data_IF_245543567085
#
_entry.id   IF_245543567085
#
_cell.length_a   1.000
_cell.length_b   1.000
_cell.length_c   1.000
_cell.angle_alpha   90.00
_cell.angle_beta   90.00
_cell.angle_gamma   90.00
#
_symmetry.space_group_name_H-M   'P 1'
#
loop_
_entity.id
_entity.type
_entity.pdbx_description
1 polymer ?
#
# COMPACT_ATOMS: atom_id res chain seq x y z
N UNK A 1 2.82 20.79 22.99
CA UNK A 1 3.10 19.75 22.48
C UNK A 1 2.98 19.46 21.00
N UNK A 2 4.05 19.38 20.38
CA UNK A 2 4.08 19.51 18.67
C UNK A 2 2.86 18.28 18.40
N UNK A 3 1.94 18.50 17.91
CA UNK A 3 1.77 17.66 16.98
C UNK A 3 2.76 17.12 15.91
N UNK A 4 3.43 16.40 15.77
CA UNK A 4 4.18 15.89 14.90
C UNK A 4 3.39 15.22 14.21
N UNK A 5 3.00 15.86 13.17
CA UNK A 5 2.24 15.13 11.81
C UNK A 5 2.62 14.38 11.08
N UNK A 6 1.97 12.88 11.41
CA UNK A 6 2.89 12.03 10.91
C UNK A 6 2.73 12.37 9.11
N UNK A 7 4.22 12.25 8.19
CA UNK A 7 4.72 12.60 7.19
C UNK A 7 4.62 11.34 6.64
N UNK A 8 3.54 11.48 5.37
CA UNK A 8 3.86 9.93 4.94
C UNK A 8 4.32 10.25 3.35
N UNK A 9 5.54 9.46 3.13
CA UNK A 9 5.90 10.01 1.69
C UNK A 9 5.42 8.19 1.02
N UNK A 10 5.29 8.77 -0.71
CA UNK A 10 4.48 7.71 -1.68
C UNK A 10 5.10 7.97 -2.55
N UNK A 11 5.54 6.71 -2.99
CA UNK A 11 6.73 6.67 -4.09
C UNK A 11 5.96 5.30 -5.28
N UNK A 12 6.45 6.05 -6.08
CA UNK A 12 5.77 4.90 -7.28
C UNK A 12 6.55 4.43 -7.84
N UNK A 13 7.52 3.00 -6.78
CA UNK A 13 8.30 1.98 -6.93
C UNK A 13 8.15 0.66 -6.36
N UNK A 14 8.32 -0.54 -6.88
CA UNK A 14 8.93 -1.24 -6.19
C UNK A 14 9.21 -0.96 -4.82
N UNK A 15 8.75 -1.32 -3.25
CA UNK A 15 9.70 -1.15 -2.05
C UNK A 15 10.85 -2.76 -1.86
N UNK A 16 11.64 -2.88 -1.20
CA UNK A 16 12.02 -3.77 -1.13
C UNK A 16 11.48 -4.83 -0.84
N UNK A 17 12.16 -5.89 -1.20
CA UNK A 17 11.30 -7.05 -0.41
C UNK A 17 12.01 -7.62 1.05
N UNK A 18 12.79 -6.97 1.62
CA UNK A 18 12.77 -6.42 3.42
C UNK A 18 11.82 -6.02 3.57
N UNK A 19 11.67 -4.74 3.23
CA UNK A 19 10.21 -3.85 3.81
C UNK A 19 9.07 -4.34 3.67
N UNK A 20 8.33 -5.29 2.27
CA UNK A 20 7.57 -6.26 2.26
C UNK A 20 7.21 -6.91 3.08
N UNK A 21 8.38 -7.43 4.05
CA UNK A 21 8.39 -8.73 4.69
C UNK A 21 7.96 -8.08 6.13
N UNK A 22 8.46 -7.06 6.02
CA UNK A 22 8.12 -6.02 7.69
C UNK A 22 6.41 -5.68 7.72
N UNK A 23 6.23 -5.46 6.55
CA UNK A 23 4.93 -4.76 6.30
C UNK A 23 3.97 -5.96 6.22
N UNK A 24 4.09 -7.57 5.92
CA UNK A 24 3.21 -8.57 6.18
C UNK A 24 3.15 -9.11 7.46
N UNK A 25 4.27 -9.71 7.66
CA UNK A 25 4.47 -9.47 9.70
C UNK A 25 3.36 -8.87 10.56
N UNK A 26 3.47 -7.24 10.39
CA UNK A 26 3.07 -6.94 11.07
C UNK A 26 1.79 -6.75 11.09
N UNK A 27 1.07 -6.95 9.74
CA UNK A 27 -0.38 -7.42 9.12
C UNK A 27 -0.89 -8.42 9.77
N UNK A 28 -0.01 -9.79 9.99
CA UNK A 28 -0.59 -10.99 9.86
C UNK A 28 -0.36 -10.90 11.57
N UNK A 29 0.48 -10.10 12.14
CA UNK A 29 0.76 -10.11 13.56
C UNK A 29 -1.13 -9.32 14.22
N UNK A 30 -1.42 -8.42 12.99
CA UNK A 30 -2.72 -7.59 13.86
C UNK A 30 -3.83 -8.87 13.51
N UNK A 31 -3.81 -9.56 12.19
CA UNK A 31 -5.06 -10.31 11.42
C UNK A 31 -4.01 -11.31 10.95
N UNK A 32 -4.27 -12.65 11.38
CA UNK A 32 -3.56 -13.66 11.13
C UNK A 32 -4.17 -14.21 9.40
N UNK A 33 -5.60 -13.98 9.55
CA UNK A 33 -6.34 -14.31 8.05
C UNK A 33 -6.27 -13.21 6.91
N UNK A 34 -5.32 -12.27 6.95
CA UNK A 34 -5.35 -11.11 6.13
C UNK A 34 -5.01 -11.87 5.12
N UNK A 35 -5.76 -11.56 4.12
CA UNK A 35 -5.21 -11.56 2.60
C UNK A 35 -4.49 -11.04 1.70
N UNK A 36 -3.35 -11.30 1.99
CA UNK A 36 -2.40 -10.23 1.49
C UNK A 36 -1.43 -10.82 0.27
N UNK A 37 -1.35 -10.04 -0.76
CA UNK A 37 -0.50 -10.72 -2.01
C UNK A 37 0.69 -11.19 -1.90
N UNK A 38 1.41 -11.87 -2.69
CA UNK A 38 2.33 -12.42 -3.16
C UNK A 38 3.51 -11.22 -3.56
N UNK A 39 4.72 -10.80 -3.15
CA UNK A 39 5.19 -9.77 -3.21
C UNK A 39 5.20 -10.16 -4.87
N UNK A 40 5.58 -11.08 -5.03
CA UNK A 40 5.87 -10.89 -7.16
C UNK A 40 4.78 -10.29 -7.63
N UNK A 41 3.29 -10.62 -7.31
CA UNK A 41 2.43 -9.51 -8.00
C UNK A 41 2.38 -7.97 -8.03
N UNK A 42 2.87 -7.49 -6.92
CA UNK A 42 3.44 -6.28 -6.87
C UNK A 42 4.46 -5.85 -7.93
N UNK A 43 5.77 -6.51 -7.76
CA UNK A 43 6.86 -6.51 -8.61
C UNK A 43 6.11 -6.60 -10.44
N UNK A 44 5.38 -7.48 -10.21
CA UNK A 44 4.43 -7.67 -11.96
C UNK A 44 3.80 -6.58 -12.22
N UNK A 45 3.16 -5.94 -11.42
CA UNK A 45 2.39 -5.16 -11.60
C UNK A 45 2.56 -3.56 -12.24
N UNK A 46 1.68 -3.23 -13.22
CA UNK A 46 1.82 -2.07 -13.95
C UNK A 46 2.13 -0.63 -13.36
N UNK A 47 1.53 -0.53 -12.14
CA UNK A 47 0.52 0.21 -11.41
C UNK A 47 1.08 0.42 -9.97
N UNK A 48 2.11 0.70 -8.86
CA UNK A 48 2.15 0.10 -7.98
C UNK A 48 2.24 1.40 -7.35
N UNK A 49 2.15 1.83 -5.68
CA UNK A 49 2.51 2.91 -4.55
C UNK A 49 2.99 2.04 -3.30
N UNK A 50 3.73 2.35 -3.00
CA UNK A 50 4.74 2.17 -1.73
C UNK A 50 4.26 3.75 -0.85
N UNK A 51 3.78 3.28 0.44
CA UNK A 51 3.65 4.46 1.63
C UNK A 51 4.65 4.27 2.71
N UNK A 52 5.33 5.73 3.07
CA UNK A 52 6.27 5.22 3.87
C UNK A 52 6.08 6.20 4.92
N UNK A 53 6.13 5.84 6.12
CA UNK A 53 6.30 6.66 7.58
C UNK A 53 7.48 6.61 7.68
N UNK A 54 8.42 7.81 8.12
CA UNK A 54 9.89 8.16 8.72
C UNK A 54 10.85 6.99 8.00
N UNK A 55 10.01 6.44 6.55
CA UNK A 55 11.12 5.56 6.30
C UNK A 55 10.67 4.07 6.42
N UNK A 56 9.78 3.86 7.05
CA UNK A 56 9.04 2.29 6.72
C UNK A 56 8.31 2.34 6.17
N UNK A 57 7.64 1.25 5.83
CA UNK A 57 6.76 0.75 4.75
C UNK A 57 5.95 0.28 5.69
N UNK A 58 4.88 1.80 5.37
CA UNK A 58 3.42 1.36 6.39
C UNK A 58 2.13 1.14 5.39
N UNK A 59 2.22 0.96 3.85
CA UNK A 59 1.27 0.40 2.97
C UNK A 59 1.80 0.08 1.88
N UNK A 60 1.04 -0.38 1.02
CA UNK A 60 1.51 -1.06 -0.53
C UNK A 60 0.15 -1.05 -1.02
N UNK A 61 0.02 -0.31 -2.27
CA UNK A 61 -1.14 -0.61 -3.34
C UNK A 61 -0.54 -0.85 -5.02
N UNK A 62 -1.58 -1.46 -5.61
CA UNK A 62 -1.63 -1.66 -6.80
C UNK A 62 -2.63 -2.09 -7.93
N UNK A 63 -2.40 -1.06 -8.98
CA UNK A 63 -3.84 -0.92 -10.16
C UNK A 63 -3.53 -2.60 -10.40
N UNK A 64 -5.08 -2.69 -10.28
CA UNK A 64 -5.11 -4.36 -11.14
C UNK A 64 -5.98 -3.84 -12.59
N UNK A 65 -5.66 -4.46 -13.75
CA UNK A 65 -6.44 -4.53 -14.89
C UNK A 65 -7.33 -5.58 -14.96
N UNK A 66 -8.39 -4.70 -15.16
CA UNK A 66 -9.92 -5.20 -15.52
C UNK A 66 -9.99 -4.93 -16.65
N UNK A 67 -10.39 -6.30 -17.53
CA UNK A 67 -10.44 -6.20 -18.63
C UNK A 67 -12.23 -5.98 -19.35
N UNK A 68 -12.64 -5.99 -18.03
CA UNK A 68 -14.65 -6.23 -17.79
C UNK A 68 -15.06 -5.02 -17.30
N UNK A 69 -14.40 -4.43 -16.43
CA UNK A 69 -15.13 -3.00 -15.71
C UNK A 69 -14.69 -1.76 -16.28
N UNK A 70 -15.39 -1.13 -16.15
CA UNK A 70 -15.49 0.70 -16.64
C UNK A 70 -14.35 1.56 -15.51
N UNK A 71 -14.34 0.95 -14.07
CA UNK A 71 -13.28 1.07 -13.62
C UNK A 71 -12.47 0.71 -12.66
N UNK A 72 -10.95 1.47 -12.74
CA UNK A 72 -9.99 0.90 -12.37
C UNK A 72 -10.03 0.24 -10.88
N UNK A 73 -9.47 -0.79 -10.81
CA UNK A 73 -9.50 -1.53 -9.88
C UNK A 73 -8.18 -1.52 -8.94
N UNK A 74 -7.88 -1.19 -7.78
CA UNK A 74 -6.99 -1.38 -6.80
C UNK A 74 -6.57 -1.92 -5.75
N UNK A 75 -5.76 -2.98 -5.52
CA UNK A 75 -5.60 -3.65 -4.57
C UNK A 75 -4.60 -2.37 -3.56
N UNK A 76 -5.10 -2.50 -2.22
CA UNK A 76 -4.69 -1.60 -1.16
C UNK A 76 -3.98 -2.31 -0.16
N UNK A 77 -3.20 -2.62 0.52
CA UNK A 77 -2.90 -3.23 1.60
C UNK A 77 -2.13 -2.31 2.88
N UNK A 78 -2.67 -1.61 3.81
CA UNK A 78 -2.07 -0.88 4.60
C UNK A 78 -2.16 -1.22 6.30
N UNK A 79 -1.05 -1.23 7.28
CA UNK A 79 -1.07 -1.25 8.33
C UNK A 79 -2.54 -0.42 9.33
N UNK A 80 -3.02 -1.63 10.04
CA UNK A 80 -4.66 -1.04 10.86
C UNK A 80 -4.15 0.61 11.34
N UNK A 81 -2.98 0.95 12.40
CA UNK A 81 -3.03 1.97 12.50
C UNK A 81 -2.94 3.15 11.46
N UNK A 82 -2.73 3.16 10.54
CA UNK A 82 -2.79 4.09 9.09
C UNK A 82 -3.77 3.24 8.32
N UNK A 83 -5.18 2.80 8.65
CA UNK A 83 -6.22 2.51 8.00
C UNK A 83 -7.11 4.16 8.66
N UNK A 84 -7.84 4.44 7.20
CA UNK A 84 -8.93 5.42 7.81
C UNK A 84 -8.23 6.96 7.92
N UNK A 85 -7.03 7.14 7.59
CA UNK A 85 -5.97 8.14 7.33
C UNK A 85 -6.38 8.67 5.32
N UNK A 86 -6.14 9.88 5.82
CA UNK A 86 -6.15 10.51 4.10
C UNK A 86 -5.12 9.23 3.45
N UNK A 87 -4.24 8.19 3.51
CA UNK A 87 -2.97 7.79 3.02
C UNK A 87 -4.11 6.47 1.86
N UNK A 88 -4.84 6.35 2.41
CA UNK A 88 -6.45 4.96 1.69
C UNK A 88 -6.62 5.99 0.42
N UNK A 89 -7.16 6.79 0.74
CA UNK A 89 -7.46 7.86 -0.15
C UNK A 89 -6.96 8.38 -1.33
N UNK A 90 -5.38 8.77 -0.77
CA UNK A 90 -4.70 9.44 -1.79
C UNK A 90 -3.37 8.28 -2.80
N UNK A 91 -3.39 7.09 -2.23
CA UNK A 91 -3.40 5.83 -2.70
C UNK A 91 -4.56 5.32 -3.77
N UNK A 92 -5.21 5.46 -3.01
CA UNK A 92 -6.40 5.34 -4.49
C UNK A 92 -6.33 6.33 -6.05
N UNK A 93 -6.42 7.00 -5.46
CA UNK A 93 -6.32 8.39 -6.26
C UNK A 93 -5.08 8.46 -7.26
N UNK A 94 -3.89 8.15 -7.00
CA UNK A 94 -3.00 8.05 -7.79
C UNK A 94 -2.79 6.57 -8.20
N UNK A 95 -3.38 5.39 -7.63
CA UNK A 95 -4.16 4.37 -8.56
C UNK A 95 -4.81 4.30 -9.98
N UNK A 96 -5.30 5.48 -9.57
CA UNK A 96 -6.57 5.71 -10.57
C UNK A 96 -6.45 6.55 -11.87
N UNK A 97 -5.59 7.57 -11.80
CA UNK A 97 -5.17 8.05 -12.59
C UNK A 97 -3.80 7.18 -13.71
N UNK A 98 -4.58 6.74 -14.46
CA UNK A 98 -4.03 5.87 -15.93
C UNK A 98 -5.16 6.49 -16.87
#
# INVERSE_FOLDING_TARGET
MANQGIQIELDNKCPLQSDYQELLASILEENHNANVLQYETFCQSFNIIAAYDQGKLVGLGRAVEQMDHPKPACDITILQQYRNREIDSYMRKLLSIR
#
